data_IF_232236485463
#
_entry.id   IF_232236485463
#
_cell.length_a   1.000
_cell.length_b   1.000
_cell.length_c   1.000
_cell.angle_alpha   90.00
_cell.angle_beta   90.00
_cell.angle_gamma   90.00
#
_symmetry.space_group_name_H-M   'P 1'
#
loop_
_entity.id
_entity.type
_entity.pdbx_description
1 polymer ?
#
# COMPACT_ATOMS: atom_id res chain seq x y z
N UNK A 1 41.62 18.65 31.65
CA UNK A 1 40.55 17.57 31.64
C UNK A 1 39.13 18.34 31.47
N UNK A 2 38.95 18.26 30.26
CA UNK A 2 37.41 19.03 30.05
C UNK A 2 36.31 17.77 30.70
N UNK A 3 35.93 17.38 31.63
CA UNK A 3 34.86 16.52 32.24
C UNK A 3 33.85 17.00 31.79
N UNK A 4 32.71 16.43 30.93
CA UNK A 4 31.59 16.89 30.56
C UNK A 4 30.87 16.39 31.71
N UNK A 5 29.66 18.02 32.37
CA UNK A 5 29.48 17.65 33.75
C UNK A 5 28.28 16.21 33.88
N UNK A 6 28.41 15.59 35.06
CA UNK A 6 27.85 14.17 35.06
C UNK A 6 26.18 14.22 34.79
N UNK A 7 25.28 15.90 35.23
CA UNK A 7 24.01 15.85 34.44
C UNK A 7 23.87 16.07 33.50
N UNK A 8 24.50 16.60 32.54
CA UNK A 8 24.94 17.28 31.15
C UNK A 8 24.43 15.53 30.41
N UNK A 9 25.52 14.39 30.64
CA UNK A 9 25.42 13.20 30.26
C UNK A 9 23.97 12.45 30.56
N UNK A 10 23.00 12.79 32.08
CA UNK A 10 21.94 12.27 32.00
C UNK A 10 20.98 12.79 31.37
N UNK A 11 21.12 13.88 30.98
CA UNK A 11 20.61 14.74 30.05
C UNK A 11 20.34 14.20 28.44
N UNK A 12 21.03 13.94 28.04
CA UNK A 12 21.68 13.41 26.89
C UNK A 12 21.10 11.90 26.43
N UNK A 13 21.35 11.26 27.54
CA UNK A 13 21.04 9.45 27.78
C UNK A 13 19.28 9.86 27.34
N UNK A 14 18.92 10.22 28.66
CA UNK A 14 17.21 10.90 29.11
C UNK A 14 16.68 11.02 27.29
N UNK A 15 17.41 11.79 26.62
CA UNK A 15 16.71 12.48 25.50
C UNK A 15 17.11 11.42 23.96
N UNK A 16 18.00 10.90 24.12
CA UNK A 16 18.56 9.93 23.30
C UNK A 16 17.66 8.51 23.41
N UNK A 17 17.11 8.04 24.73
CA UNK A 17 16.56 6.65 24.76
C UNK A 17 14.85 7.48 24.87
N UNK A 18 14.65 8.59 24.81
CA UNK A 18 13.01 9.24 24.17
C UNK A 18 13.06 9.46 22.88
N UNK A 19 13.89 9.98 21.98
CA UNK A 19 14.22 9.21 20.59
C UNK A 19 14.17 8.07 20.16
N UNK A 20 14.94 6.89 20.61
CA UNK A 20 15.03 6.06 20.37
C UNK A 20 13.56 4.99 20.39
N UNK A 21 12.92 5.44 21.77
CA UNK A 21 11.31 4.89 21.47
C UNK A 21 10.54 5.60 20.34
N UNK A 22 10.57 6.91 20.29
CA UNK A 22 9.43 7.62 19.61
C UNK A 22 10.00 6.88 18.23
N UNK A 23 11.34 6.22 17.76
CA UNK A 23 11.53 5.26 16.73
C UNK A 23 11.04 4.21 16.76
N UNK A 24 11.29 3.52 17.71
CA UNK A 24 10.57 2.18 18.40
C UNK A 24 9.37 2.19 17.89
N UNK A 25 8.50 3.59 18.26
CA UNK A 25 6.56 3.61 18.09
C UNK A 25 6.18 3.94 16.96
N UNK A 26 7.47 4.40 16.12
CA UNK A 26 6.79 4.77 14.38
C UNK A 26 7.19 3.20 13.70
N UNK A 27 8.00 2.35 14.06
CA UNK A 27 8.75 1.08 13.39
C UNK A 27 7.44 0.20 13.99
N UNK A 28 6.62 -0.02 15.20
CA UNK A 28 5.63 -0.59 15.76
C UNK A 28 4.20 -0.15 15.17
N UNK A 29 4.33 1.27 14.99
CA UNK A 29 2.73 1.73 13.85
C UNK A 29 3.09 0.97 12.40
N UNK A 30 4.33 1.09 11.82
CA UNK A 30 4.54 0.20 10.66
C UNK A 30 4.43 -1.03 10.66
N UNK A 31 4.38 -1.62 11.62
CA UNK A 31 4.46 -2.89 11.79
C UNK A 31 3.90 -3.47 12.89
N UNK A 32 2.48 -3.12 13.31
CA UNK A 32 1.21 -3.71 14.22
C UNK A 32 0.45 -3.49 12.66
N UNK A 33 0.00 -3.29 11.55
CA UNK A 33 0.03 -3.74 10.48
C UNK A 33 0.53 -5.23 9.93
N UNK A 34 1.37 -5.55 10.62
CA UNK A 34 2.59 -6.84 10.23
C UNK A 34 1.94 -7.93 11.27
N UNK A 35 1.04 -7.72 12.23
CA UNK A 35 1.01 -9.02 12.94
C UNK A 35 0.02 -9.70 13.14
N UNK A 36 -0.29 -10.73 12.49
CA UNK A 36 -0.62 -12.46 12.70
C UNK A 36 -1.01 -13.27 11.68
N UNK A 37 -0.25 -13.95 10.43
CA UNK A 37 -0.90 -14.96 10.06
C UNK A 37 0.35 -15.83 9.58
N UNK A 38 1.23 -16.58 10.18
CA UNK A 38 1.90 -17.50 9.60
C UNK A 38 1.58 -18.11 8.41
N UNK A 39 2.25 -17.90 6.90
CA UNK A 39 1.40 -18.36 5.47
C UNK A 39 2.39 -19.10 4.69
N UNK A 40 2.37 -20.36 5.18
CA UNK A 40 3.85 -20.79 4.00
C UNK A 40 4.01 -20.28 2.28
N UNK A 41 5.30 -20.40 2.05
CA UNK A 41 5.82 -19.78 0.91
C UNK A 41 5.10 -20.74 -0.01
N UNK A 42 3.75 -20.88 -1.18
CA UNK A 42 3.79 -21.76 -1.67
C UNK A 42 4.24 -20.95 -3.23
N UNK A 43 4.86 -21.85 -4.12
CA UNK A 43 5.42 -21.42 -5.38
C UNK A 43 4.44 -22.05 -6.18
N UNK A 44 3.52 -21.42 -6.79
CA UNK A 44 2.61 -21.64 -7.91
C UNK A 44 2.09 -20.69 -8.62
N UNK A 45 2.43 -20.90 -9.88
CA UNK A 45 1.94 -20.29 -11.34
C UNK A 45 1.08 -19.42 -10.75
N UNK A 46 1.77 -17.89 -11.67
CA UNK A 46 1.03 -16.69 -12.27
C UNK A 46 -0.39 -17.09 -12.38
N UNK A 47 -0.73 -16.25 -10.89
CA UNK A 47 -1.92 -15.21 -10.83
C UNK A 47 -3.05 -15.72 -9.81
N UNK A 48 -3.61 -14.40 -9.23
CA UNK A 48 -5.07 -14.29 -7.89
C UNK A 48 -6.04 -15.66 -8.98
N UNK A 49 -6.47 -16.78 -8.19
CA UNK A 49 -7.54 -17.18 -8.95
C UNK A 49 -8.69 -16.22 -8.95
N UNK A 50 -9.29 -16.21 -9.66
CA UNK A 50 -10.78 -15.08 -9.82
C UNK A 50 -12.24 -16.26 -9.47
N UNK A 51 -12.71 -15.43 -8.82
CA UNK A 51 -14.12 -15.19 -8.26
C UNK A 51 -15.33 -15.54 -9.24
N UNK A 52 -16.22 -16.23 -8.86
CA UNK A 52 -17.30 -16.80 -9.04
C UNK A 52 -17.74 -15.53 -10.29
N UNK A 53 -17.59 -14.07 -10.10
CA UNK A 53 -18.15 -13.04 -10.82
C UNK A 53 -16.66 -12.74 -11.50
N UNK A 54 -15.65 -13.01 -11.89
CA UNK A 54 -14.59 -13.18 -12.71
C UNK A 54 -13.89 -12.67 -12.43
N UNK A 55 -14.13 -11.64 -10.94
CA UNK A 55 -12.86 -11.10 -10.68
C UNK A 55 -11.47 -11.40 -9.63
N UNK A 56 -10.25 -10.86 -9.76
CA UNK A 56 -9.49 -12.05 -9.35
C UNK A 56 -9.41 -11.26 -7.69
N UNK A 57 -9.08 -12.64 -6.97
CA UNK A 57 -9.21 -12.66 -5.36
C UNK A 57 -7.70 -11.99 -5.16
N UNK A 58 -7.91 -10.72 -4.26
CA UNK A 58 -6.43 -10.64 -3.82
C UNK A 58 -6.59 -10.54 -2.27
N UNK A 59 -5.23 -10.74 -1.73
CA UNK A 59 -5.45 -10.79 -0.54
C UNK A 59 -4.01 -9.79 -0.48
N UNK A 60 -3.28 -9.54 1.04
CA UNK A 60 -2.29 -8.62 1.49
C UNK A 60 -1.11 -9.60 1.22
N UNK A 61 -1.08 -11.00 0.69
CA UNK A 61 0.10 -11.47 0.66
C UNK A 61 0.21 -11.98 -1.12
N UNK A 62 -0.83 -11.69 -1.76
CA UNK A 62 -0.95 -12.22 -2.88
C UNK A 62 -0.78 -10.87 -4.22
N UNK A 63 -1.22 -9.49 -3.51
CA UNK A 63 -0.92 -8.27 -3.82
C UNK A 63 0.18 -7.82 -4.95
N UNK A 64 1.04 -7.79 -4.20
CA UNK A 64 2.74 -7.85 -4.75
C UNK A 64 2.93 -8.75 -6.40
N UNK A 65 2.25 -9.61 -6.01
CA UNK A 65 2.36 -10.70 -7.44
C UNK A 65 0.92 -10.42 -8.39
N UNK A 66 0.07 -10.16 -8.05
CA UNK A 66 -0.69 -9.05 -8.75
C UNK A 66 -0.49 -7.63 -9.54
N UNK A 67 0.20 -6.63 -8.62
CA UNK A 67 0.58 -5.46 -8.91
C UNK A 67 1.89 -5.90 -10.17
N UNK A 68 2.32 -6.79 -9.59
CA UNK A 68 3.72 -6.91 -10.71
C UNK A 68 2.75 -7.28 -12.24
N UNK A 69 1.59 -8.57 -12.40
CA UNK A 69 1.11 -8.92 -13.32
C UNK A 69 0.50 -7.84 -14.01
N UNK A 70 -0.08 -6.77 -13.53
CA UNK A 70 -0.50 -5.56 -13.47
C UNK A 70 0.03 -4.69 -14.23
N UNK A 71 1.63 -4.27 -14.09
CA UNK A 71 2.68 -3.55 -14.22
C UNK A 71 2.96 -4.26 -15.66
N UNK A 72 2.74 -5.36 -16.03
CA UNK A 72 3.08 -6.63 -17.39
C UNK A 72 2.65 -6.75 -18.31
N UNK A 73 0.65 -6.53 -17.61
CA UNK A 73 -0.24 -7.27 -18.68
C UNK A 73 -0.72 -5.62 -19.49
N UNK A 74 -0.61 -4.67 -18.32
CA UNK A 74 -0.62 -2.92 -19.12
C UNK A 74 -2.18 -2.75 -19.34
N UNK A 75 -3.44 -3.33 -18.78
CA UNK A 75 -4.43 -3.07 -18.89
C UNK A 75 -4.71 -1.88 -18.01
N UNK A 76 -4.66 -0.79 -17.91
CA UNK A 76 -5.67 0.48 -17.58
C UNK A 76 -6.89 0.40 -18.57
N UNK A 77 -7.79 -0.37 -17.85
CA UNK A 77 -9.32 -0.05 -18.29
C UNK A 77 -10.16 1.33 -17.36
N UNK A 78 -9.81 2.41 -18.35
CA UNK A 78 -10.61 3.41 -17.64
C UNK A 78 -11.98 2.68 -17.78
N UNK A 79 -12.00 2.76 -16.26
CA UNK A 79 -13.93 2.50 -15.93
C UNK A 79 -14.17 3.43 -15.63
N UNK A 80 -15.23 4.34 -16.59
CA UNK A 80 -15.90 4.98 -16.40
C UNK A 80 -17.22 5.37 -14.77
N UNK A 81 -16.90 4.06 -14.18
CA UNK A 81 -18.17 4.20 -13.16
C UNK A 81 -17.16 4.31 -11.68
N UNK A 82 -15.70 4.74 -11.78
CA UNK A 82 -15.07 5.07 -10.21
C UNK A 82 -13.75 6.63 -10.72
N UNK A 83 -14.15 7.38 -10.18
CA UNK A 83 -12.81 8.59 -9.56
C UNK A 83 -11.60 8.32 -9.30
N UNK A 84 -11.08 7.58 -9.13
CA UNK A 84 -9.89 6.76 -8.60
C UNK A 84 -8.71 8.21 -8.30
N UNK A 85 -9.04 9.49 -9.19
CA UNK A 85 -8.55 10.68 -9.09
C UNK A 85 -8.79 11.49 -8.15
N UNK A 86 -10.26 11.48 -7.48
CA UNK A 86 -10.61 11.92 -6.50
C UNK A 86 -11.12 11.48 -5.51
N UNK A 87 -10.66 10.14 -5.07
CA UNK A 87 -10.78 8.87 -4.38
C UNK A 87 -8.90 9.31 -3.98
N UNK A 88 -8.18 8.98 -4.49
CA UNK A 88 -6.85 9.07 -4.18
C UNK A 88 -6.40 10.86 -3.82
N UNK A 89 -7.30 12.19 -4.43
CA UNK A 89 -6.82 13.52 -3.36
C UNK A 89 -7.86 13.01 -2.12
N UNK A 90 -8.89 12.21 -2.06
CA UNK A 90 -9.82 12.34 -0.43
C UNK A 90 -8.62 11.80 0.12
N UNK A 91 -8.26 10.39 -0.42
CA UNK A 91 -6.89 9.75 0.84
C UNK A 91 -5.54 10.88 1.28
N UNK A 92 -5.67 11.87 0.53
CA UNK A 92 -4.20 12.99 0.63
C UNK A 92 -3.08 12.48 -0.13
N UNK A 93 -3.18 11.53 -1.09
CA UNK A 93 -2.13 11.56 -1.85
C UNK A 93 -2.62 12.15 -3.45
N UNK A 94 -1.23 12.95 -3.58
CA UNK A 94 -1.15 13.99 -5.24
C UNK A 94 -0.31 12.83 -6.15
N UNK A 95 -0.23 11.32 -5.67
CA UNK A 95 0.50 10.66 -6.66
C UNK A 95 -0.39 10.48 -7.80
N UNK A 96 0.78 10.03 -9.10
CA UNK A 96 -0.17 9.64 -10.13
C UNK A 96 -0.62 8.25 -10.60
N UNK A 97 -2.12 8.04 -10.93
CA UNK A 97 -2.55 6.56 -10.91
C UNK A 97 -1.85 5.98 -11.91
N UNK A 98 -1.09 5.01 -11.86
CA UNK A 98 -0.45 3.75 -12.85
C UNK A 98 -1.25 2.73 -13.83
N UNK A 99 -2.01 2.30 -12.96
CA UNK A 99 -2.92 1.25 -12.93
C UNK A 99 -3.88 1.16 -11.76
N UNK A 100 -5.18 0.62 -12.31
CA UNK A 100 -6.25 0.69 -11.64
C UNK A 100 -7.08 -0.63 -11.98
N UNK A 101 -7.26 -1.24 -11.01
CA UNK A 101 -8.17 -2.42 -11.54
C UNK A 101 -9.03 -3.04 -10.69
N UNK A 102 -10.33 -3.59 -10.93
CA UNK A 102 -11.55 -4.01 -9.73
C UNK A 102 -11.10 -5.63 -9.26
N UNK A 103 -11.18 -5.39 -7.90
CA UNK A 103 -10.66 -6.68 -7.52
C UNK A 103 -11.81 -7.27 -6.28
N UNK A 104 -11.29 -8.41 -6.15
CA UNK A 104 -12.48 -9.02 -4.69
C UNK A 104 -11.08 -9.58 -3.72
N UNK A 105 -11.36 -8.37 -2.49
CA UNK A 105 -10.53 -7.99 -1.56
C UNK A 105 -10.51 -9.06 -0.43
N UNK A 106 -9.59 -9.91 0.37
CA UNK A 106 -9.62 -10.88 1.05
C UNK A 106 -10.09 -11.93 0.86
N UNK A 107 -10.33 -13.06 1.96
CA UNK A 107 -10.62 -14.30 1.84
C UNK A 107 -12.56 -14.23 1.97
N UNK A 108 -13.05 -12.99 2.08
CA UNK A 108 -14.38 -13.04 2.25
C UNK A 108 -14.59 -12.27 0.74
N UNK A 109 -13.92 -11.91 -0.43
CA UNK A 109 -14.27 -11.70 -1.84
C UNK A 109 -14.35 -10.08 -1.84
N UNK A 110 -14.48 -9.43 -0.70
CA UNK A 110 -14.93 -8.25 -0.64
C UNK A 110 -14.97 -7.39 -2.13
N UNK A 111 -16.13 -6.65 -2.62
CA UNK A 111 -15.31 -5.84 -4.01
C UNK A 111 -15.09 -4.56 -3.72
N UNK A 112 -13.66 -4.60 -4.50
CA UNK A 112 -12.88 -3.30 -4.19
C UNK A 112 -11.80 -2.73 -5.12
N UNK A 113 -11.46 -1.77 -5.32
CA UNK A 113 -10.82 -0.85 -6.25
C UNK A 113 -8.73 -0.93 -5.67
N UNK A 114 -8.51 -1.82 -6.74
CA UNK A 114 -6.92 -1.61 -6.40
C UNK A 114 -6.21 -0.95 -7.14
N UNK A 115 -6.03 0.60 -6.60
CA UNK A 115 -4.83 1.52 -7.28
C UNK A 115 -3.76 1.51 -7.03
N UNK A 116 -3.14 1.97 -7.92
CA UNK A 116 -1.27 1.48 -7.95
C UNK A 116 -0.89 2.86 -8.55
N UNK A 117 -0.21 3.40 -7.53
CA UNK A 117 0.25 5.31 -8.00
C UNK A 117 1.73 4.83 -7.15
N UNK A 118 2.15 6.49 -7.76
CA UNK A 118 3.64 6.44 -7.64
C UNK A 118 4.45 7.77 -8.41
N UNK A 119 5.95 8.08 -7.97
CA UNK A 119 6.39 9.39 -8.47
C UNK A 119 6.73 8.62 -9.79
N UNK A 120 6.53 7.67 -11.00
CA UNK A 120 7.15 7.72 -12.06
C UNK A 120 6.02 7.12 -12.74
N UNK A 121 6.30 7.44 -14.01
CA UNK A 121 5.44 6.43 -15.05
C UNK A 121 5.84 4.84 -15.15
N UNK A 122 4.69 4.28 -15.85
CA UNK A 122 4.78 3.00 -16.20
C UNK A 122 5.90 2.49 -16.83
N UNK A 123 6.04 3.32 -17.89
CA UNK A 123 7.25 2.64 -18.48
C UNK A 123 8.61 2.53 -18.07
N UNK A 124 8.76 3.87 -17.31
CA UNK A 124 10.11 3.98 -16.03
C UNK A 124 9.86 2.87 -15.29
N UNK A 125 8.73 2.60 -14.88
CA UNK A 125 8.42 1.56 -13.68
C UNK A 125 9.20 0.21 -14.45
N UNK A 126 8.64 -0.02 -15.53
CA UNK A 126 9.09 -1.73 -16.07
C UNK A 126 10.52 -1.42 -16.73
N UNK A 127 11.32 -0.69 -16.48
CA UNK A 127 12.42 -0.31 -17.22
C UNK A 127 13.71 -0.71 -16.25
N UNK A 128 13.16 0.29 -15.00
CA UNK A 128 14.07 -0.13 -13.82
C UNK A 128 13.43 -0.48 -12.58
N UNK A 129 12.23 -1.20 -12.98
CA UNK A 129 11.78 -1.51 -11.49
C UNK A 129 11.71 -0.54 -10.43
N UNK A 130 11.47 -0.33 -9.29
CA UNK A 130 10.73 0.37 -8.41
C UNK A 130 9.94 0.33 -7.13
N UNK A 131 10.01 1.30 -6.19
CA UNK A 131 8.86 1.19 -5.30
C UNK A 131 7.71 2.06 -5.79
N UNK A 132 6.72 1.40 -5.50
CA UNK A 132 5.65 1.85 -5.63
C UNK A 132 4.40 1.95 -4.82
N UNK A 133 3.52 2.44 -4.93
CA UNK A 133 2.64 2.43 -3.54
C UNK A 133 1.17 2.35 -3.95
N UNK A 134 0.63 0.92 -3.74
CA UNK A 134 -0.87 0.03 -3.89
C UNK A 134 -1.81 0.71 -2.51
N UNK A 135 -3.23 0.89 -3.34
CA UNK A 135 -4.03 1.16 -1.83
C UNK A 135 -5.26 0.51 -2.68
N UNK A 136 -5.76 -0.15 -1.71
CA UNK A 136 -7.15 -0.66 -1.71
C UNK A 136 -8.28 0.14 -1.13
N UNK A 137 -9.40 0.08 -2.18
CA UNK A 137 -10.27 1.35 -1.44
C UNK A 137 -11.74 0.66 -2.03
N UNK A 138 -12.61 0.86 -1.47
CA UNK A 138 -13.90 0.56 -1.12
C UNK A 138 -14.55 1.18 -2.66
N UNK A 139 -15.46 0.41 -3.47
CA UNK A 139 -16.73 1.18 -4.49
C UNK A 139 -16.92 2.11 -4.50
N UNK A 140 -17.39 2.79 -2.99
CA UNK A 140 -17.82 4.16 -2.59
C UNK A 140 -16.72 5.27 -2.81
N UNK A 141 -15.39 5.02 -2.74
CA UNK A 141 -14.50 6.14 -2.57
C UNK A 141 -14.46 7.27 -4.15
N UNK A 142 -14.38 8.55 -3.84
CA UNK A 142 -14.41 9.11 -4.51
C UNK A 142 -15.57 9.73 -5.08
N UNK A 143 -17.30 8.85 -4.48
CA UNK A 143 -18.41 9.49 -4.22
C UNK A 143 -18.65 10.78 -3.51
N UNK A 144 -17.98 11.35 -2.45
CA UNK A 144 -18.15 12.08 -1.75
C UNK A 144 -18.94 11.82 -0.70
N UNK A 145 -19.11 10.04 -0.09
CA UNK A 145 -20.10 9.99 0.97
C UNK A 145 -19.36 10.11 1.99
N UNK A 146 -18.35 9.74 2.18
CA UNK A 146 -17.37 9.47 3.39
C UNK A 146 -16.33 11.12 3.57
N UNK A 147 -17.26 11.96 3.25
CA UNK A 147 -16.32 13.41 3.29
C UNK A 147 -15.43 13.98 4.57
N UNK A 148 -16.42 12.95 5.78
CA UNK A 148 -15.99 13.50 6.33
C UNK A 148 -15.16 12.76 7.37
N UNK A 149 -14.41 11.69 6.83
CA UNK A 149 -13.61 10.82 7.27
C UNK A 149 -12.89 9.72 5.98
N UNK A 150 -12.27 10.64 5.57
CA UNK A 150 -11.55 9.73 3.86
C UNK A 150 -10.67 8.56 4.46
N UNK A 151 -10.60 8.15 5.56
CA UNK A 151 -9.90 6.86 5.82
C UNK A 151 -10.85 5.88 5.70
N UNK A 152 -12.26 6.10 5.70
CA UNK A 152 -12.78 4.59 5.75
C UNK A 152 -13.69 4.07 4.58
N UNK A 153 -13.37 5.04 3.30
CA UNK A 153 -13.07 4.13 2.02
C UNK A 153 -11.62 3.45 1.99
N UNK A 154 -10.99 3.19 3.07
CA UNK A 154 -9.51 3.02 2.49
C UNK A 154 -9.54 1.52 3.49
N UNK A 155 -9.49 0.21 2.59
CA UNK A 155 -9.34 -0.60 3.36
C UNK A 155 -7.78 -1.36 3.62
N UNK A 156 -6.85 -1.23 2.55
CA UNK A 156 -5.82 -1.70 2.83
C UNK A 156 -4.87 -0.23 2.06
N UNK A 157 -3.68 0.16 2.65
CA UNK A 157 -2.40 0.65 1.96
C UNK A 157 -1.07 0.32 2.10
N UNK A 158 -0.34 0.18 0.98
CA UNK A 158 1.52 -0.03 1.27
C UNK A 158 2.05 0.10 0.19
N UNK A 159 3.23 0.16 0.64
CA UNK A 159 4.64 0.07 -0.82
C UNK A 159 4.52 -1.62 -1.51
N UNK A 160 5.12 -1.63 -2.39
CA UNK A 160 4.82 -2.92 -3.55
C UNK A 160 6.39 -2.61 -4.22
N UNK A 161 7.50 -3.62 -3.85
CA UNK A 161 8.48 -3.32 -4.68
C UNK A 161 8.32 -4.33 -6.24
N UNK A 162 8.15 -3.48 -7.32
CA UNK A 162 8.37 -3.70 -8.51
C UNK A 162 9.65 -4.09 -8.75
N UNK A 163 9.89 -5.68 -9.89
CA UNK A 163 11.45 -6.26 -10.02
C UNK A 163 11.54 -5.27 -11.43
N UNK A 164 13.16 -4.98 -11.86
CA UNK A 164 13.19 -4.56 -13.63
C UNK A 164 13.13 -6.16 -14.42
N UNK A 165 12.78 -6.12 -15.52
CA UNK A 165 12.53 -7.07 -16.50
C UNK A 165 13.62 -7.13 -16.89
#
# INVERSE_FOLDING_TARGET
MLGIPLPLIVIALVLAALLGAQLAGALEQSTTSRSHMSGASVDSLTGTGNNSTGLPVVTETTLGAEVQRLVDTGTIQPMTSFDAAQCLREQGVDESILIMDEIAWGGEEAPGWLLVHGPVDRETLRANGGVISATVVLPECGTGVHTDDPGQDRIWSGDVMIGSL
#
